data_IF_436134908425
#
_entry.id   IF_436134908425
#
_cell.length_a   1.000
_cell.length_b   1.000
_cell.length_c   1.000
_cell.angle_alpha   90.00
_cell.angle_beta   90.00
_cell.angle_gamma   90.00
#
_symmetry.space_group_name_H-M   'P 1'
#
loop_
_entity.id
_entity.type
_entity.pdbx_description
1 polymer ?
#
# COMPACT_ATOMS: atom_id res chain seq x y z
N UNK A 1 -40.05 -16.81 -72.77
CA UNK A 1 -40.10 -16.99 -71.67
C UNK A 1 -39.03 -17.17 -71.16
N UNK A 2 -39.01 -16.02 -70.02
CA UNK A 2 -38.07 -15.10 -69.29
C UNK A 2 -38.40 -15.69 -67.95
N UNK A 3 -38.04 -16.66 -67.21
CA UNK A 3 -37.98 -17.11 -65.73
C UNK A 3 -37.05 -16.45 -64.48
N UNK A 4 -37.79 -15.28 -64.06
CA UNK A 4 -36.65 -14.55 -62.92
C UNK A 4 -36.33 -15.44 -61.80
N UNK A 5 -35.20 -15.47 -61.73
CA UNK A 5 -34.87 -16.45 -60.53
C UNK A 5 -34.11 -15.36 -59.39
N UNK A 6 -34.30 -15.56 -58.15
CA UNK A 6 -35.01 -14.94 -57.01
C UNK A 6 -33.32 -15.58 -55.91
N UNK A 7 -32.47 -14.58 -56.24
CA UNK A 7 -30.66 -14.85 -55.26
C UNK A 7 -31.99 -14.42 -53.90
N UNK A 8 -32.34 -15.11 -52.82
CA UNK A 8 -32.41 -14.74 -51.38
C UNK A 8 -30.90 -15.14 -50.91
N UNK A 9 -30.47 -13.60 -50.46
CA UNK A 9 -28.93 -13.40 -49.48
C UNK A 9 -29.71 -13.44 -47.94
N UNK A 10 -28.98 -14.73 -47.99
CA UNK A 10 -28.92 -15.29 -46.66
C UNK A 10 -27.47 -14.61 -45.28
N UNK A 11 -28.40 -13.53 -45.23
CA UNK A 11 -27.59 -13.09 -44.47
C UNK A 11 -26.97 -13.70 -42.75
N UNK A 12 -25.82 -14.30 -42.51
CA UNK A 12 -25.74 -14.73 -42.07
C UNK A 12 -25.30 -13.21 -40.67
N UNK A 13 -26.15 -13.39 -39.82
CA UNK A 13 -25.36 -12.31 -38.64
C UNK A 13 -24.88 -12.98 -37.72
N UNK A 14 -23.21 -12.55 -37.41
CA UNK A 14 -22.37 -13.46 -36.46
C UNK A 14 -22.65 -12.69 -35.11
N UNK A 15 -23.35 -13.37 -34.17
CA UNK A 15 -22.99 -12.82 -32.59
C UNK A 15 -21.93 -13.09 -32.60
N UNK A 16 -21.71 -11.77 -31.85
CA UNK A 16 -20.46 -11.75 -31.02
C UNK A 16 -21.16 -12.12 -29.27
N UNK A 17 -20.25 -13.27 -28.85
CA UNK A 17 -20.24 -13.47 -27.78
C UNK A 17 -19.05 -13.08 -26.89
N UNK A 18 -19.32 -12.44 -26.48
CA UNK A 18 -18.20 -12.01 -25.31
C UNK A 18 -18.11 -12.83 -24.27
N UNK A 19 -16.84 -13.59 -24.09
CA UNK A 19 -16.55 -14.12 -22.96
C UNK A 19 -15.97 -13.43 -22.00
N UNK A 20 -16.17 -13.23 -21.14
CA UNK A 20 -15.39 -12.67 -19.87
C UNK A 20 -13.63 -13.91 -19.46
N UNK A 21 -13.24 -13.13 -20.14
CA UNK A 21 -11.72 -13.63 -19.15
C UNK A 21 -11.50 -13.33 -18.29
N UNK A 22 -10.82 -14.00 -16.95
CA UNK A 22 -10.17 -13.65 -15.70
C UNK A 22 -8.96 -13.42 -15.75
N UNK A 23 -8.90 -11.85 -15.11
CA UNK A 23 -7.27 -11.99 -14.66
C UNK A 23 -6.09 -13.21 -13.63
N UNK A 24 -5.03 -13.21 -14.52
CA UNK A 24 -4.20 -14.10 -14.16
C UNK A 24 -4.46 -14.29 -12.90
N UNK A 25 -4.35 -15.53 -12.04
CA UNK A 25 -4.21 -15.97 -10.90
C UNK A 25 -2.90 -16.89 -10.53
N UNK A 26 -2.30 -16.59 -11.09
CA UNK A 26 -0.78 -17.27 -11.12
C UNK A 26 0.27 -16.19 -10.11
N UNK A 27 0.77 -17.15 -9.19
CA UNK A 27 1.82 -16.62 -8.46
C UNK A 27 1.05 -15.38 -7.63
N UNK A 28 -0.25 -15.24 -7.29
CA UNK A 28 -0.83 -14.35 -6.50
C UNK A 28 -0.26 -13.59 -5.20
N UNK A 29 0.44 -14.92 -4.69
CA UNK A 29 0.97 -14.39 -3.24
C UNK A 29 1.83 -13.24 -3.35
N UNK A 30 2.55 -13.22 -4.56
CA UNK A 30 3.83 -12.16 -4.35
C UNK A 30 3.59 -11.11 -5.28
N UNK A 31 2.32 -10.96 -6.21
CA UNK A 31 1.89 -9.97 -6.96
C UNK A 31 1.25 -9.28 -6.30
N UNK A 32 0.12 -9.85 -5.13
CA UNK A 32 -0.94 -8.91 -4.59
C UNK A 32 -0.64 -8.02 -3.82
N UNK A 33 0.39 -7.49 -3.25
CA UNK A 33 0.99 -6.21 -2.72
C UNK A 33 1.25 -5.46 -3.60
N UNK A 34 1.90 -5.15 -4.57
CA UNK A 34 2.03 -5.02 -5.34
C UNK A 34 0.87 -4.51 -6.71
N UNK A 35 0.18 -5.32 -6.33
CA UNK A 35 -1.07 -4.73 -7.47
C UNK A 35 -1.98 -3.62 -7.39
N UNK A 36 -2.59 -3.16 -8.94
CA UNK A 36 -3.65 -1.95 -8.44
C UNK A 36 -4.56 -2.52 -7.34
N UNK A 37 -5.24 -1.67 -7.14
CA UNK A 37 -6.64 -1.69 -6.24
C UNK A 37 -7.85 -2.14 -7.07
N UNK A 38 -7.94 -1.80 -8.70
CA UNK A 38 -8.89 -1.78 -9.60
C UNK A 38 -8.81 -3.54 -9.52
N UNK A 39 -7.67 -3.88 -9.88
CA UNK A 39 -7.53 -5.46 -10.34
C UNK A 39 -7.43 -6.70 -9.13
N UNK A 40 -7.50 -5.78 -7.81
CA UNK A 40 -7.68 -6.81 -6.67
C UNK A 40 -9.03 -6.68 -6.43
N UNK A 41 -9.62 -5.53 -6.90
CA UNK A 41 -11.20 -5.80 -6.46
C UNK A 41 -11.69 -6.99 -7.55
N UNK A 42 -11.48 -6.82 -9.12
CA UNK A 42 -11.90 -7.73 -10.50
C UNK A 42 -11.49 -8.93 -9.80
N UNK A 43 -10.71 -9.37 -9.69
CA UNK A 43 -9.76 -11.01 -8.97
C UNK A 43 -10.82 -11.34 -7.54
N UNK A 44 -11.87 -10.39 -6.47
CA UNK A 44 -12.32 -10.94 -5.56
C UNK A 44 -13.36 -10.50 -6.53
N UNK A 45 -13.90 -10.45 -6.62
CA UNK A 45 -15.69 -10.22 -7.71
C UNK A 45 -15.41 -11.50 -8.33
N UNK A 46 -14.66 -11.92 -9.00
CA UNK A 46 -14.71 -12.72 -10.00
C UNK A 46 -14.78 -14.59 -9.32
N UNK A 47 -13.49 -14.43 -8.53
CA UNK A 47 -13.65 -15.31 -7.81
C UNK A 47 -15.06 -15.88 -6.60
N UNK A 48 -15.58 -14.61 -5.90
CA UNK A 48 -16.88 -14.25 -4.97
C UNK A 48 -17.79 -15.16 -5.97
N UNK A 49 -17.90 -14.43 -7.01
CA UNK A 49 -19.35 -15.20 -7.88
C UNK A 49 -18.70 -16.46 -8.32
N UNK A 50 -17.53 -16.74 -8.43
CA UNK A 50 -17.66 -18.47 -9.00
C UNK A 50 -17.58 -19.40 -7.63
N UNK A 51 -17.07 -19.12 -6.37
CA UNK A 51 -17.53 -19.79 -5.51
C UNK A 51 -19.00 -19.66 -5.12
N UNK A 52 -19.64 -19.20 -5.72
CA UNK A 52 -21.41 -19.82 -5.45
C UNK A 52 -21.98 -20.62 -6.11
N UNK A 53 -21.22 -21.34 -7.20
CA UNK A 53 -21.56 -22.85 -7.65
C UNK A 53 -20.72 -23.81 -7.12
N UNK A 54 -20.34 -24.54 -7.26
CA UNK A 54 -20.00 -25.85 -7.29
C UNK A 54 -18.31 -25.67 -6.55
N UNK A 55 -18.04 -26.08 -5.99
CA UNK A 55 -16.17 -25.82 -5.90
C UNK A 55 -15.37 -26.95 -6.21
N UNK A 56 -15.83 -28.03 -7.36
CA UNK A 56 -15.38 -28.77 -7.75
C UNK A 56 -14.74 -28.12 -8.81
N UNK A 57 -15.67 -27.31 -9.35
CA UNK A 57 -15.47 -26.59 -10.37
C UNK A 57 -14.26 -25.36 -10.69
N UNK A 58 -13.87 -25.05 -9.34
CA UNK A 58 -12.82 -23.97 -9.67
C UNK A 58 -11.22 -25.56 -9.85
N UNK A 59 -10.30 -24.50 -10.83
CA UNK A 59 -8.92 -24.90 -10.47
C UNK A 59 -8.52 -24.72 -9.10
N UNK A 60 -7.22 -25.81 -9.48
CA UNK A 60 -6.25 -25.79 -8.32
C UNK A 60 -5.75 -24.48 -7.91
N UNK A 61 -5.48 -23.51 -9.42
CA UNK A 61 -5.26 -22.29 -8.80
C UNK A 61 -5.91 -21.49 -8.34
N UNK A 62 -7.33 -21.20 -8.60
CA UNK A 62 -8.32 -20.31 -8.07
C UNK A 62 -8.09 -21.06 -6.56
N UNK A 63 -8.08 -22.15 -5.94
CA UNK A 63 -8.53 -22.70 -4.55
C UNK A 63 -7.32 -21.81 -3.71
N UNK A 64 -6.18 -21.90 -4.53
CA UNK A 64 -4.88 -21.15 -3.68
C UNK A 64 -5.17 -19.85 -4.15
N UNK A 65 -5.25 -18.87 -4.73
CA UNK A 65 -5.98 -17.68 -4.78
C UNK A 65 -7.07 -17.37 -3.14
N UNK A 66 -7.95 -18.34 -3.97
CA UNK A 66 -9.10 -17.72 -2.58
C UNK A 66 -8.64 -18.35 -1.34
N UNK A 67 -7.75 -19.19 -0.52
CA UNK A 67 -7.35 -19.59 0.13
C UNK A 67 -6.25 -18.30 1.07
N UNK A 68 -5.27 -17.34 0.04
CA UNK A 68 -4.27 -16.15 -0.30
C UNK A 68 -5.36 -15.02 -0.13
N UNK A 69 -6.21 -14.85 -0.75
CA UNK A 69 -7.07 -13.62 -0.38
C UNK A 69 -8.21 -14.12 0.88
N UNK A 70 -8.51 -15.01 1.56
CA UNK A 70 -9.16 -15.12 2.74
C UNK A 70 -8.12 -15.04 3.62
N UNK A 71 -7.23 -15.49 3.79
CA UNK A 71 -6.41 -16.07 5.14
C UNK A 71 -4.73 -15.67 5.04
N UNK A 72 -4.47 -15.61 3.69
CA UNK A 72 -3.49 -14.68 3.53
C UNK A 72 -2.28 -13.37 4.31
N UNK A 73 -1.27 -13.35 4.36
CA UNK A 73 -0.56 -12.27 5.08
C UNK A 73 -0.52 -10.85 4.14
N UNK A 74 -2.01 -10.24 4.11
CA UNK A 74 -2.32 -8.94 3.74
C UNK A 74 -2.92 -8.14 4.46
N UNK A 75 -3.25 -6.99 3.76
CA UNK A 75 -4.33 -6.52 4.80
C UNK A 75 -3.99 -5.65 6.39
N UNK A 76 -4.91 -6.23 7.10
CA UNK A 76 -4.41 -6.48 8.83
C UNK A 76 -3.94 -7.57 9.30
N UNK A 77 -4.08 -8.70 8.75
CA UNK A 77 -2.63 -9.46 8.34
C UNK A 77 -1.20 -9.21 7.97
N UNK A 78 -1.16 -8.55 6.87
CA UNK A 78 -0.01 -8.03 6.55
C UNK A 78 0.99 -8.03 7.40
N UNK A 79 2.47 -8.89 7.23
CA UNK A 79 3.45 -8.70 7.96
C UNK A 79 3.93 -6.99 7.53
N UNK A 80 3.48 -5.79 8.46
CA UNK A 80 3.79 -4.46 8.03
C UNK A 80 4.97 -4.51 8.77
N UNK A 81 5.99 -4.04 7.70
CA UNK A 81 7.67 -4.07 7.39
C UNK A 81 7.69 -2.86 8.68
N UNK A 82 6.89 -1.73 9.02
CA UNK A 82 6.97 -0.73 10.17
C UNK A 82 5.77 -0.72 10.82
N UNK A 83 4.95 -1.46 11.35
CA UNK A 83 4.06 -1.59 13.11
C UNK A 83 5.07 -0.73 13.61
N UNK A 84 5.45 0.78 13.54
CA UNK A 84 5.80 1.32 14.60
C UNK A 84 5.06 0.95 15.65
N UNK A 85 5.90 0.11 16.74
CA UNK A 85 4.63 -0.49 17.83
C UNK A 85 4.74 0.84 18.78
N UNK A 86 3.06 1.40 19.49
CA UNK A 86 3.06 2.41 19.84
C UNK A 86 3.89 2.54 20.99
N UNK A 87 5.00 1.68 21.67
CA UNK A 87 5.75 2.08 22.31
C UNK A 87 6.87 2.22 21.73
N UNK A 88 7.55 1.84 20.78
CA UNK A 88 8.55 2.27 20.26
C UNK A 88 8.48 4.17 19.40
N UNK A 89 6.91 4.17 19.12
CA UNK A 89 6.42 5.57 19.08
C UNK A 89 6.92 6.53 20.29
N UNK A 90 6.68 6.24 21.35
CA UNK A 90 6.77 6.85 22.95
C UNK A 90 8.23 6.99 23.33
N UNK A 91 8.93 5.90 22.49
CA UNK A 91 10.55 5.95 23.47
C UNK A 91 11.13 7.02 22.35
N UNK A 92 10.90 7.24 21.09
CA UNK A 92 11.06 7.97 20.15
C UNK A 92 10.83 9.25 20.62
N UNK A 93 9.46 9.34 20.72
CA UNK A 93 9.28 10.69 21.12
C UNK A 93 10.17 11.73 22.17
N UNK A 94 9.99 10.32 23.27
CA UNK A 94 10.75 11.18 24.73
C UNK A 94 12.31 11.29 24.72
N UNK A 95 13.36 10.15 23.56
CA UNK A 95 14.47 10.66 22.95
C UNK A 95 14.48 12.05 22.85
N UNK A 96 13.92 11.99 21.32
CA UNK A 96 13.71 13.36 20.81
C UNK A 96 13.72 14.92 21.59
N UNK A 97 12.38 14.26 22.35
CA UNK A 97 12.20 15.70 23.05
C UNK A 97 13.48 15.87 24.39
N UNK A 98 14.21 14.90 24.53
CA UNK A 98 15.00 15.10 25.75
C UNK A 98 16.64 15.85 24.90
N UNK A 99 16.53 15.40 23.53
CA UNK A 99 17.86 15.73 22.69
C UNK A 99 17.56 16.87 22.52
N UNK A 100 16.87 17.38 21.98
CA UNK A 100 16.59 18.93 21.91
C UNK A 100 16.70 19.67 22.38
N UNK A 101 15.75 19.55 23.86
CA UNK A 101 16.18 20.46 25.03
C UNK A 101 17.07 20.65 25.76
N UNK A 102 18.15 19.41 25.95
CA UNK A 102 19.17 18.91 26.24
C UNK A 102 20.63 20.51 25.21
N UNK A 103 20.43 19.94 23.66
CA UNK A 103 21.07 21.14 22.75
C UNK A 103 20.29 22.47 22.89
N UNK A 104 18.88 22.54 23.56
CA UNK A 104 18.61 24.38 23.33
C UNK A 104 19.34 24.77 24.74
N UNK A 105 19.58 24.27 25.93
CA UNK A 105 19.78 24.59 26.77
C UNK A 105 21.37 24.93 27.02
N UNK A 106 22.35 23.91 26.00
CA UNK A 106 23.51 23.90 25.78
C UNK A 106 23.67 25.15 25.21
N UNK A 107 23.11 25.77 23.80
CA UNK A 107 23.39 26.67 23.20
C UNK A 107 22.96 28.06 24.09
N UNK A 108 22.17 28.29 24.65
CA UNK A 108 21.88 29.01 25.75
C UNK A 108 23.04 30.01 26.53
N UNK A 109 23.23 27.92 27.62
CA UNK A 109 24.34 29.03 28.34
C UNK A 109 25.98 29.07 27.79
N UNK A 110 25.97 28.64 25.98
CA UNK A 110 27.43 29.06 25.74
C UNK A 110 27.07 30.71 25.36
N UNK A 111 25.97 30.98 24.60
CA UNK A 111 25.66 32.40 24.70
C UNK A 111 26.12 33.84 25.99
N UNK A 112 25.22 33.25 27.01
CA UNK A 112 24.98 33.39 28.50
C UNK A 112 26.82 33.23 28.89
N UNK A 113 27.74 32.82 28.70
CA UNK A 113 28.79 32.47 29.00
C UNK A 113 29.82 33.46 28.57
N UNK A 114 29.69 33.27 27.31
CA UNK A 114 30.23 34.82 26.48
C UNK A 114 30.08 36.36 26.92
N UNK A 115 28.46 36.48 27.27
CA UNK A 115 27.84 37.54 27.41
C UNK A 115 28.67 38.02 28.99
N UNK A 116 28.75 37.53 29.84
CA UNK A 116 29.37 36.91 31.07
C UNK A 116 30.79 37.20 31.04
N UNK A 117 31.75 36.66 30.69
CA UNK A 117 33.11 36.94 29.89
C UNK A 117 33.53 38.39 29.63
N UNK A 118 32.75 38.69 28.18
CA UNK A 118 32.62 40.69 28.18
C UNK A 118 32.61 41.37 28.93
N UNK A 119 31.34 41.18 29.87
CA UNK A 119 30.66 41.72 31.32
C UNK A 119 32.19 41.96 31.83
N UNK A 120 32.82 41.15 32.64
CA UNK A 120 33.81 40.48 33.56
C UNK A 120 35.11 41.16 32.59
N UNK A 121 35.36 41.26 31.30
CA UNK A 121 36.40 41.80 30.85
C UNK A 121 36.55 43.75 31.28
N UNK A 122 34.97 43.95 30.67
CA UNK A 122 34.89 45.72 30.91
C UNK A 122 35.17 45.91 32.94
N UNK A 123 34.57 44.56 33.45
CA UNK A 123 34.64 45.28 34.81
C UNK A 123 36.08 45.74 35.19
N UNK A 124 37.01 44.84 34.64
CA UNK A 124 38.25 44.55 35.25
C UNK A 124 39.23 45.84 34.98
N UNK A 125 38.63 46.11 33.13
CA UNK A 125 39.18 47.57 32.59
C UNK A 125 38.94 48.55 33.15
N UNK A 126 37.78 48.79 33.84
CA UNK A 126 37.02 50.01 34.99
C UNK A 126 37.79 49.99 36.24
N UNK A 127 38.34 49.02 36.49
CA UNK A 127 39.09 48.86 37.99
C UNK A 127 40.27 48.89 38.11
N UNK A 128 41.24 48.89 36.91
CA UNK A 128 42.71 49.20 36.31
C UNK A 128 42.85 50.73 36.45
#
# INVERSE_FOLDING_TARGET
>A
MLSKVTIGHMYKRFLSSVSYAPPSMVDLPSRWPTMDHQLREEIIEYLTWKMEDSWRNLSNTELKACYYISYGPWGPRGKSTEQLTPMLLIWKGLFSTTLFAALGLSLFNLKRDKQTEEALRKLEQNIA
#
